data_IF_581809209633
#
_entry.id   IF_581809209633
#
_cell.length_a   1.000
_cell.length_b   1.000
_cell.length_c   1.000
_cell.angle_alpha   90.00
_cell.angle_beta   90.00
_cell.angle_gamma   90.00
#
_symmetry.space_group_name_H-M   'P 1'
#
loop_
_entity.id
_entity.type
_entity.pdbx_description
1 polymer ?
#
# COMPACT_ATOMS: atom_id res chain seq x y z
N UNK A 1 -6.16 -10.19 -3.79
CA UNK A 1 -7.77 -10.03 -4.01
C UNK A 1 -8.26 -8.45 -3.44
N UNK A 2 -7.76 -8.23 -1.86
CA UNK A 2 -8.27 -7.62 -0.97
C UNK A 2 -7.91 -6.09 -1.20
N UNK A 3 -6.15 -5.99 -1.90
CA UNK A 3 -6.25 -4.49 -2.15
C UNK A 3 -7.46 -4.16 -3.83
N UNK A 4 -7.70 -4.71 -4.84
CA UNK A 4 -8.40 -4.73 -5.84
C UNK A 4 -9.86 -4.46 -5.27
N UNK A 5 -10.17 -5.21 -4.02
CA UNK A 5 -11.47 -4.89 -3.49
C UNK A 5 -11.92 -3.50 -2.82
N UNK A 6 -10.49 -3.01 -2.08
CA UNK A 6 -10.75 -2.20 -1.48
C UNK A 6 -10.39 -0.28 -2.35
N UNK A 7 -9.60 -0.79 -3.56
CA UNK A 7 -9.76 0.49 -4.49
C UNK A 7 -10.73 0.20 -4.53
N UNK A 8 -11.62 -0.75 -5.46
CA UNK A 8 -13.16 -0.96 -6.35
C UNK A 8 -14.31 -0.50 -5.18
N UNK A 9 -14.14 -0.57 -3.93
CA UNK A 9 -15.13 -0.18 -2.77
C UNK A 9 -14.56 1.55 -2.55
N UNK A 10 -14.12 2.08 -2.15
CA UNK A 10 -13.54 3.64 -2.25
C UNK A 10 -14.10 4.38 -3.77
N UNK A 11 -14.10 3.66 -5.10
CA UNK A 11 -14.73 4.29 -6.04
C UNK A 11 -15.94 4.40 -5.85
N UNK A 12 -16.40 3.39 -5.07
CA UNK A 12 -18.29 3.09 -5.24
C UNK A 12 -17.81 4.09 -3.77
N UNK A 13 -17.83 4.14 -3.23
CA UNK A 13 -18.07 5.14 -1.80
C UNK A 13 -18.03 6.69 -1.75
N UNK A 14 -16.69 7.13 -2.85
CA UNK A 14 -16.71 8.49 -3.29
C UNK A 14 -16.81 9.11 -4.65
N UNK A 15 -17.64 8.05 -5.56
CA UNK A 15 -18.36 8.29 -6.86
C UNK A 15 -18.91 9.64 -6.57
N UNK A 16 -18.26 10.80 -7.35
CA UNK A 16 -18.79 11.81 -6.86
C UNK A 16 -18.69 12.96 -6.16
N UNK A 17 -18.13 12.58 -5.64
CA UNK A 17 -17.46 12.96 -4.16
C UNK A 17 -15.72 13.14 -4.34
N UNK A 18 -15.20 14.26 -3.88
CA UNK A 18 -13.74 14.23 -3.98
C UNK A 18 -13.01 13.40 -2.21
N UNK A 19 -12.07 12.54 -2.76
CA UNK A 19 -11.33 11.98 -1.78
C UNK A 19 -10.63 12.78 -0.64
N UNK A 20 -11.30 13.09 0.79
CA UNK A 20 -10.64 13.89 1.56
C UNK A 20 -9.14 13.68 1.79
N UNK A 21 -8.28 12.54 1.47
CA UNK A 21 -6.85 12.05 1.08
C UNK A 21 -6.40 12.82 -0.49
N UNK A 22 -7.13 12.89 -1.13
CA UNK A 22 -6.50 13.02 -2.48
C UNK A 22 -6.46 14.87 -2.49
N UNK A 23 -5.44 15.27 -3.23
CA UNK A 23 -5.20 16.83 -3.33
C UNK A 23 -6.18 17.16 -4.64
N UNK A 24 -6.02 18.64 -4.53
CA UNK A 24 -7.20 19.55 -5.10
C UNK A 24 -6.43 18.98 -6.77
N UNK A 25 -7.78 19.15 -7.94
CA UNK A 25 -7.59 18.90 -9.37
C UNK A 25 -6.98 17.45 -9.64
N UNK A 26 -7.22 16.61 -8.20
CA UNK A 26 -7.04 14.92 -8.35
C UNK A 26 -8.35 14.01 -8.87
N UNK A 27 -8.89 13.92 -10.40
CA UNK A 27 -9.60 13.48 -10.31
C UNK A 27 -8.80 11.49 -10.48
N UNK A 28 -10.05 10.96 -9.67
CA UNK A 28 -9.67 9.64 -9.07
C UNK A 28 -9.90 8.93 -10.64
N UNK A 29 -8.88 8.15 -11.37
CA UNK A 29 -8.06 7.78 -12.28
C UNK A 29 -8.29 6.02 -11.81
N UNK A 30 -9.78 4.80 -11.46
CA UNK A 30 -9.66 4.23 -11.78
C UNK A 30 -10.35 3.30 -13.02
N UNK A 31 -9.18 3.58 -13.93
CA UNK A 31 -9.47 2.79 -14.99
C UNK A 31 -9.42 1.20 -15.09
N UNK A 32 -10.09 0.33 -16.15
CA UNK A 32 -9.91 -1.26 -16.06
C UNK A 32 -8.89 -1.55 -16.22
N UNK A 33 -8.36 -0.92 -16.63
CA UNK A 33 -6.58 -1.40 -16.83
C UNK A 33 -5.66 -1.65 -15.70
N UNK A 34 -5.67 -0.36 -14.59
CA UNK A 34 -5.19 -0.08 -13.76
C UNK A 34 -5.54 -1.39 -12.32
N UNK A 35 -7.34 -1.31 -12.54
CA UNK A 35 -7.82 -2.32 -11.76
C UNK A 35 -7.42 -4.01 -11.96
N UNK A 36 -6.85 -4.05 -13.47
CA UNK A 36 -6.60 -5.24 -14.09
C UNK A 36 -5.08 -5.43 -13.54
N UNK A 37 -4.44 -4.72 -13.55
CA UNK A 37 -2.71 -4.59 -13.10
C UNK A 37 -2.56 -4.67 -11.53
N UNK A 38 -3.48 -3.87 -11.03
CA UNK A 38 -3.66 -4.58 -9.14
C UNK A 38 -3.64 -5.60 -9.18
N UNK A 39 -4.72 -6.10 -9.75
CA UNK A 39 -5.23 -8.44 -9.41
C UNK A 39 -3.82 -8.77 -9.57
N UNK A 40 -3.12 -8.14 -10.75
CA UNK A 40 -1.96 -8.91 -11.15
C UNK A 40 -0.56 -9.02 -10.75
N UNK A 41 -0.53 -7.70 -9.62
CA UNK A 41 0.47 -7.29 -9.07
C UNK A 41 1.75 -8.46 -8.06
N UNK A 42 0.96 -9.14 -7.23
CA UNK A 42 1.33 -10.51 -6.87
C UNK A 42 1.92 -10.97 -7.28
N UNK A 43 1.71 -11.60 -8.82
CA UNK A 43 2.56 -11.92 -9.47
C UNK A 43 3.37 -11.67 -10.42
N UNK A 44 3.25 -10.68 -10.80
CA UNK A 44 4.10 -9.81 -11.97
C UNK A 44 5.70 -8.45 -11.02
N UNK A 45 4.37 -8.23 -10.49
CA UNK A 45 5.30 -6.58 -9.69
C UNK A 45 6.40 -7.38 -8.52
N UNK A 46 5.50 -8.09 -7.52
CA UNK A 46 5.80 -8.38 -5.96
C UNK A 46 7.31 -8.89 -6.46
N UNK A 47 7.91 -9.96 -6.82
CA UNK A 47 8.72 -10.84 -7.20
C UNK A 47 9.96 -9.92 -7.35
N UNK A 48 9.78 -9.02 -8.54
CA UNK A 48 10.86 -7.67 -9.17
C UNK A 48 10.86 -6.97 -8.17
N UNK A 49 10.03 -6.90 -7.08
CA UNK A 49 10.09 -5.81 -6.08
C UNK A 49 11.15 -6.60 -4.92
N UNK A 50 10.80 -7.53 -4.53
CA UNK A 50 11.76 -8.21 -3.62
C UNK A 50 13.08 -8.81 -4.64
N UNK A 51 13.29 -8.97 -5.19
CA UNK A 51 14.81 -9.20 -6.19
C UNK A 51 15.31 -7.40 -6.25
N UNK A 52 14.81 -6.48 -6.36
CA UNK A 52 15.54 -5.62 -6.46
C UNK A 52 15.92 -5.27 -4.71
N UNK A 53 15.16 -5.64 -3.83
CA UNK A 53 15.59 -5.18 -2.39
C UNK A 53 16.70 -6.37 -2.03
N UNK A 54 17.36 -7.29 -2.81
CA UNK A 54 18.22 -8.12 -2.33
C UNK A 54 19.70 -7.25 -2.37
N UNK A 55 19.60 -6.06 -3.46
CA UNK A 55 20.58 -5.26 -2.86
C UNK A 55 21.14 -4.73 -2.25
N UNK A 56 20.56 -4.53 -1.42
CA UNK A 56 20.40 -3.59 -0.17
C UNK A 56 20.55 -4.49 0.89
N UNK A 57 21.91 -4.51 1.23
CA UNK A 57 22.79 -5.18 1.83
C UNK A 57 22.90 -4.31 3.44
N UNK A 58 23.08 -2.81 3.48
CA UNK A 58 23.17 -1.96 4.28
C UNK A 58 21.90 -1.53 4.77
N UNK A 59 20.87 -1.73 4.30
CA UNK A 59 19.65 -1.61 5.15
C UNK A 59 18.60 -2.48 5.69
N UNK A 60 18.06 -2.60 6.94
CA UNK A 60 16.92 -3.08 7.44
C UNK A 60 15.70 -3.47 6.50
N UNK A 61 15.46 -4.31 6.23
CA UNK A 61 14.42 -4.90 5.44
C UNK A 61 13.27 -5.22 6.04
N UNK A 62 11.93 -4.56 6.55
CA UNK A 62 11.15 -5.51 6.95
C UNK A 62 9.86 -5.26 6.47
N UNK A 63 9.41 -7.26 6.21
CA UNK A 63 8.19 -7.06 5.77
C UNK A 63 7.22 -7.20 6.21
N UNK A 64 6.39 -6.65 6.27
CA UNK A 64 4.41 -6.87 7.24
C UNK A 64 3.70 -7.77 5.92
N UNK A 65 3.05 -8.80 6.98
CA UNK A 65 2.01 -9.70 6.09
C UNK A 65 0.71 -9.36 6.50
N UNK A 66 0.96 -9.36 7.88
CA UNK A 66 -0.48 -8.61 8.16
C UNK A 66 -0.96 -7.41 8.96
N UNK A 67 -2.15 -6.88 9.02
CA UNK A 67 -2.43 -5.50 10.05
C UNK A 67 -1.97 -5.55 11.44
N UNK A 68 -1.49 -7.00 11.83
CA UNK A 68 -0.91 -6.42 13.39
C UNK A 68 0.60 -6.74 13.40
N UNK A 69 1.14 -7.19 12.54
CA UNK A 69 2.39 -6.62 12.04
C UNK A 69 2.47 -5.09 12.01
N UNK A 70 1.83 -4.14 11.28
CA UNK A 70 1.66 -2.74 11.10
C UNK A 70 1.72 -2.13 12.38
N UNK A 71 0.25 -2.62 13.15
CA UNK A 71 0.15 -2.18 14.84
C UNK A 71 1.26 -2.24 15.54
N UNK A 72 2.15 -3.74 15.51
CA UNK A 72 3.19 -3.84 16.31
C UNK A 72 4.39 -2.82 15.85
N UNK A 73 4.76 -2.78 14.66
CA UNK A 73 5.79 -1.67 14.29
C UNK A 73 5.43 -0.79 14.72
N UNK A 74 4.61 0.11 14.31
CA UNK A 74 3.91 2.03 15.02
C UNK A 74 4.36 2.12 16.27
N UNK A 75 3.86 0.37 16.96
CA UNK A 75 3.79 0.59 18.69
C UNK A 75 5.33 0.73 19.08
N UNK A 76 6.02 -0.01 18.16
CA UNK A 76 7.69 -0.34 18.75
C UNK A 76 8.25 1.10 18.56
N UNK A 77 8.15 1.57 17.68
CA UNK A 77 8.71 2.83 16.67
C UNK A 77 8.22 4.15 17.58
N UNK A 78 6.78 4.06 18.14
CA UNK A 78 6.42 5.04 18.96
C UNK A 78 7.20 4.60 20.48
N UNK A 79 7.45 3.73 20.94
CA UNK A 79 8.22 3.13 22.61
C UNK A 79 9.44 3.42 22.25
N UNK A 80 10.12 3.49 21.33
CA UNK A 80 11.33 3.89 20.79
C UNK A 80 11.99 5.21 20.42
N UNK A 81 10.81 6.25 20.14
CA UNK A 81 11.12 7.53 20.29
C UNK A 81 10.72 8.31 21.49
N UNK A 82 10.05 7.87 22.67
CA UNK A 82 9.74 8.41 23.81
C UNK A 82 10.52 8.23 24.75
N UNK A 83 11.77 6.96 24.60
CA UNK A 83 12.67 6.39 25.44
C UNK A 83 14.28 7.24 25.15
N UNK A 84 14.50 8.40 24.52
CA UNK A 84 15.55 8.97 24.68
C UNK A 84 14.97 10.46 25.31
#
# INVERSE_FOLDING_TARGET
>A
LLCTYRIVKRRFMFKGKKRPDMTEGCEEKLDLEFVKWVWKFNKNERPKILEKLKNYKDKKIIVLNNPRDVDELIKNLKENQNGE
#
